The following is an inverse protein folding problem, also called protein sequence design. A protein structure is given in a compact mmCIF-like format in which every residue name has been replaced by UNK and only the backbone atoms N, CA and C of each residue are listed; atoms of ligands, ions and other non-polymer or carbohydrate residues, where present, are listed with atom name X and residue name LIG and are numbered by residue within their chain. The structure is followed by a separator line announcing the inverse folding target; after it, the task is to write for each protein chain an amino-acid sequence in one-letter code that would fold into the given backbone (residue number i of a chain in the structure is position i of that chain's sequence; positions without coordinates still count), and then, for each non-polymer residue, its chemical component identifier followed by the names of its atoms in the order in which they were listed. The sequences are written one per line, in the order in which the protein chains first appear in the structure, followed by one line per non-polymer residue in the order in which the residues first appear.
data_IF_333957953674
#
_entry.id   IF_333957953674
#
_cell.length_a   1.000
_cell.length_b   1.000
_cell.length_c   1.000
_cell.angle_alpha   90.00
_cell.angle_beta   90.00
_cell.angle_gamma   90.00
#
_symmetry.space_group_name_H-M   'P 1'
#
loop_
_entity.id
_entity.type
_entity.pdbx_description
1 polymer ?
#
# COMPACT_ATOMS: atom_id res chain seq x y z
N UNK A 1 11.05 -31.43 0.16
CA UNK A 1 10.94 -30.44 -0.73
C UNK A 1 10.02 -29.84 0.24
N UNK A 2 10.54 -28.63 0.90
CA UNK A 2 9.68 -27.59 1.30
C UNK A 2 8.39 -26.81 0.98
N UNK A 3 7.20 -27.29 0.72
CA UNK A 3 6.34 -26.73 -0.16
C UNK A 3 6.03 -25.75 0.52
N UNK A 4 6.15 -24.11 -0.51
CA UNK A 4 6.40 -22.98 0.31
C UNK A 4 4.99 -23.06 0.83
N UNK A 5 3.91 -22.08 1.35
CA UNK A 5 3.16 -21.67 1.97
C UNK A 5 2.34 -21.28 0.38
N UNK A 6 2.90 -20.67 -0.30
CA UNK A 6 2.68 -20.48 -1.81
C UNK A 6 2.01 -21.45 -2.54
N UNK A 7 2.23 -22.76 -2.91
CA UNK A 7 1.54 -23.70 -3.45
C UNK A 7 -0.19 -24.01 -2.94
N UNK A 8 -0.21 -23.74 -1.49
CA UNK A 8 -1.49 -24.38 -1.09
C UNK A 8 -2.22 -22.97 -0.63
N UNK A 9 -1.78 -21.63 -1.34
CA UNK A 9 -2.20 -20.61 -1.32
C UNK A 9 -2.56 -20.49 -2.67
N UNK A 10 -2.07 -20.78 -3.53
CA UNK A 10 -2.34 -20.68 -5.00
C UNK A 10 -3.60 -21.13 -5.24
N UNK A 11 -4.16 -22.29 -5.05
CA UNK A 11 -4.95 -23.37 -5.19
C UNK A 11 -6.45 -22.57 -4.94
N UNK A 12 -6.91 -21.32 -3.67
CA UNK A 12 -7.84 -20.50 -3.21
C UNK A 12 -7.84 -18.96 -4.29
N UNK A 13 -6.91 -18.63 -5.64
CA UNK A 13 -7.14 -17.56 -6.34
C UNK A 13 -6.98 -16.55 -5.30
N UNK A 14 -6.90 -15.76 -6.25
CA UNK A 14 -6.45 -13.92 -5.86
C UNK A 14 -7.32 -13.62 -4.42
N UNK A 15 -6.73 -12.81 -4.03
CA UNK A 15 -7.21 -12.80 -2.33
C UNK A 15 -7.98 -11.61 -2.44
N UNK A 16 -8.02 -10.79 -3.60
CA UNK A 16 -8.93 -9.87 -3.72
C UNK A 16 -10.37 -10.27 -4.18
N UNK A 17 -10.11 -10.89 -4.92
CA UNK A 17 -11.65 -11.20 -5.88
C UNK A 17 -11.74 -12.94 -6.48
N UNK A 18 -11.09 -13.92 -5.72
CA UNK A 18 -11.03 -15.01 -5.93
C UNK A 18 -11.00 -15.68 -7.57
N UNK A 19 -10.40 -14.86 -8.22
CA UNK A 19 -10.00 -15.01 -9.95
C UNK A 19 -8.77 -16.06 -9.68
N UNK A 20 -8.71 -16.34 -10.84
CA UNK A 20 -7.24 -17.69 -11.09
C UNK A 20 -5.90 -16.21 -10.65
N UNK A 21 -5.00 -16.83 -9.57
CA UNK A 21 -4.14 -15.84 -9.26
C UNK A 21 -2.68 -16.36 -10.32
N UNK A 22 -2.64 -15.16 -11.02
CA UNK A 22 -1.05 -15.18 -11.84
C UNK A 22 0.10 -14.64 -10.96
N UNK A 23 -0.61 -13.58 -10.41
CA UNK A 23 0.72 -12.77 -9.48
C UNK A 23 1.42 -13.33 -8.35
N UNK A 24 1.93 -12.85 -7.43
CA UNK A 24 2.37 -12.56 -6.03
C UNK A 24 2.25 -11.39 -5.53
N UNK A 25 1.46 -11.13 -4.40
CA UNK A 25 1.27 -9.99 -3.76
C UNK A 25 2.10 -10.27 -2.42
N UNK A 26 2.94 -8.84 -2.30
CA UNK A 26 3.80 -8.70 -0.92
C UNK A 26 2.95 -8.59 0.02
N UNK A 27 2.89 -8.74 1.35
CA UNK A 27 2.47 -8.65 2.65
C UNK A 27 3.75 -8.00 3.32
N UNK A 28 3.15 -6.36 4.04
CA UNK A 28 2.75 -5.34 3.34
C UNK A 28 3.44 -5.45 1.82
N UNK A 29 2.83 -4.33 1.13
CA UNK A 29 3.35 -4.09 -0.35
C UNK A 29 4.61 -3.15 0.02
N UNK A 30 5.79 -3.67 -1.12
CA UNK A 30 6.55 -2.77 -1.25
C UNK A 30 6.62 -1.43 -1.09
N UNK A 31 6.05 -0.78 -1.64
CA UNK A 31 5.70 0.53 -1.50
C UNK A 31 5.92 1.16 -0.66
N UNK A 32 5.37 0.79 0.62
CA UNK A 32 5.55 1.36 2.12
C UNK A 32 6.55 0.56 3.13
N UNK A 33 7.19 0.12 1.89
CA UNK A 33 8.86 -0.47 2.73
C UNK A 33 10.08 0.33 2.53
N UNK A 34 11.04 0.23 2.99
CA UNK A 34 12.34 0.78 3.08
C UNK A 34 13.06 -0.65 2.59
N UNK A 35 14.23 -0.11 1.25
CA UNK A 35 15.34 -1.17 1.09
C UNK A 35 16.31 -1.20 2.23
N UNK A 36 16.78 -2.38 2.75
CA UNK A 36 16.73 -4.02 2.18
C UNK A 36 15.75 -4.15 2.54
N UNK A 37 14.78 -5.08 1.32
CA UNK A 37 13.40 -5.66 2.17
C UNK A 37 13.78 -7.35 3.19
N UNK A 38 12.67 -7.36 3.81
CA UNK A 38 13.13 -8.97 4.53
C UNK A 38 12.97 -9.51 3.54
N UNK A 39 13.94 -11.03 4.11
CA UNK A 39 14.67 -12.09 3.25
C UNK A 39 13.24 -13.24 3.18
N UNK A 40 12.39 -12.79 4.43
CA UNK A 40 11.04 -13.37 4.28
C UNK A 40 9.86 -13.05 4.01
N UNK A 41 9.97 -11.69 3.61
CA UNK A 41 8.65 -10.66 3.25
C UNK A 41 7.62 -11.52 2.50
N UNK A 42 6.48 -11.93 3.36
CA UNK A 42 5.32 -12.54 3.35
C UNK A 42 4.85 -11.96 1.68
N UNK A 43 4.18 -13.14 0.63
CA UNK A 43 3.02 -13.47 -0.12
C UNK A 43 2.31 -13.76 -0.48
N UNK A 44 0.94 -13.31 -0.80
CA UNK A 44 -0.25 -13.94 -1.00
C UNK A 44 -0.38 -14.33 -2.41
N UNK A 45 -1.27 -14.93 -3.23
CA UNK A 45 -2.01 -14.71 -4.43
C UNK A 45 -2.23 -14.13 -4.67
N UNK A 46 -2.74 -13.37 -5.99
CA UNK A 46 -3.21 -12.42 -6.26
C UNK A 46 -3.29 -12.57 -8.13
N UNK A 47 -4.25 -11.94 -8.75
CA UNK A 47 -4.01 -11.84 -10.09
C UNK A 47 -3.72 -10.50 -10.38
N UNK A 48 -3.23 -10.41 -11.72
CA UNK A 48 -2.45 -9.68 -12.44
C UNK A 48 -3.43 -8.27 -12.23
N UNK A 49 -4.61 -8.47 -12.67
CA UNK A 49 -5.77 -6.85 -12.25
C UNK A 49 -5.86 -6.24 -11.15
N UNK A 50 -5.79 -7.16 -10.00
CA UNK A 50 -6.09 -6.47 -8.75
C UNK A 50 -4.93 -5.80 -8.35
N UNK A 51 -3.94 -7.07 -8.18
CA UNK A 51 -1.83 -6.74 -8.15
C UNK A 51 -1.94 -5.48 -9.02
N UNK A 52 -1.75 -4.90 -10.11
CA UNK A 52 -1.88 -3.79 -10.98
C UNK A 52 -2.38 -2.53 -10.86
N UNK A 53 -3.69 -2.96 -10.13
CA UNK A 53 -5.12 -1.77 -10.07
C UNK A 53 -4.61 -1.21 -8.79
N UNK A 54 -3.81 -1.65 -7.98
CA UNK A 54 -3.58 -1.04 -6.55
C UNK A 54 -2.27 0.06 -6.96
N UNK A 55 -1.54 0.17 -8.15
CA UNK A 55 -0.02 0.22 -8.11
C UNK A 55 -0.19 1.60 -8.30
N UNK A 56 -0.86 2.41 -8.29
CA UNK A 56 -0.90 3.99 -8.67
C UNK A 56 -1.30 4.51 -7.51
N UNK A 57 -2.38 4.23 -6.47
CA UNK A 57 -2.89 4.83 -5.21
C UNK A 57 -2.10 4.39 -4.04
N UNK A 58 -1.10 3.10 -4.35
CA UNK A 58 0.19 2.73 -3.63
C UNK A 58 1.41 4.06 -3.80
N UNK A 59 1.35 4.06 -4.82
CA UNK A 59 2.10 5.10 -5.48
C UNK A 59 1.84 6.90 -4.33
N UNK A 60 0.90 7.23 -5.18
CA UNK A 60 0.48 7.99 -4.45
C UNK A 60 0.45 8.24 -2.87
N UNK A 61 0.05 7.59 -2.33
CA UNK A 61 -0.22 7.08 -0.69
C UNK A 61 0.76 7.06 0.05
N UNK A 62 1.83 6.02 -0.80
CA UNK A 62 3.24 6.43 -0.19
C UNK A 62 3.93 7.26 0.16
N UNK A 63 3.87 7.92 -1.36
CA UNK A 63 4.54 9.63 -1.53
C UNK A 63 3.90 10.89 -0.50
N UNK A 64 2.75 10.32 -0.53
CA UNK A 64 2.14 11.41 0.24
C UNK A 64 2.34 11.17 1.69
N UNK A 65 2.66 10.13 2.20
CA UNK A 65 2.98 9.77 3.79
C UNK A 65 4.42 9.97 3.93
N UNK A 66 5.23 9.64 3.01
CA UNK A 66 6.75 9.97 3.37
C UNK A 66 6.89 11.71 3.12
N UNK A 67 6.10 12.81 2.53
CA UNK A 67 6.04 13.82 2.21
C UNK A 67 5.52 14.32 3.51
N UNK A 68 4.34 14.15 4.13
CA UNK A 68 3.38 14.71 5.48
C UNK A 68 4.72 14.47 6.47
N UNK A 69 5.61 12.98 6.28
CA UNK A 69 6.44 13.03 7.29
C UNK A 69 7.42 14.59 7.11
N UNK A 70 7.62 14.55 6.10
CA UNK A 70 9.69 15.37 5.97
C UNK A 70 8.43 17.01 6.46
N UNK A 71 7.22 17.19 5.82
CA UNK A 71 6.82 18.50 6.63
C UNK A 71 6.31 18.66 8.07
N UNK A 72 5.71 17.45 8.84
CA UNK A 72 5.89 17.89 9.88
C UNK A 72 7.58 17.52 11.15
N UNK A 73 8.04 16.36 10.52
CA UNK A 73 9.30 16.34 11.63
C UNK A 73 10.28 16.92 10.86
N UNK A 74 10.98 17.73 11.70
CA UNK A 74 12.25 18.41 11.10
C UNK A 74 13.55 17.55 10.89
N UNK A 75 13.69 16.27 11.79
CA UNK A 75 15.04 15.52 11.29
C UNK A 75 14.51 14.28 10.11
N UNK A 76 13.58 13.94 9.69
CA UNK A 76 13.03 13.38 8.89
C UNK A 76 13.57 13.49 7.57
N UNK A 77 13.90 12.70 6.74
CA UNK A 77 14.83 12.56 5.59
C UNK A 77 14.34 11.57 4.80
N UNK A 78 13.69 12.28 3.74
CA UNK A 78 12.46 11.36 2.51
C UNK A 78 13.52 10.35 2.13
N UNK A 79 12.62 9.23 2.10
CA UNK A 79 13.54 8.03 1.09
C UNK A 79 13.46 8.37 -0.15
N UNK A 80 14.77 8.05 -0.45
CA UNK A 80 15.51 7.69 -1.77
C UNK A 80 14.71 7.48 -3.02
N UNK A 81 13.92 6.62 -2.51
CA UNK A 81 13.13 6.03 -3.73
C UNK A 81 11.73 6.64 -4.10
N UNK A 82 11.33 7.35 -2.85
CA UNK A 82 9.89 8.24 -3.05
C UNK A 82 11.12 9.56 -3.99
N UNK A 83 11.82 10.18 -3.37
CA UNK A 83 12.67 11.02 -4.22
C UNK A 83 12.78 11.41 -5.62
N UNK A 84 13.33 10.30 -5.94
CA UNK A 84 13.68 9.59 -7.17
C UNK A 84 11.88 9.59 -8.41
N UNK A 85 11.02 9.33 -7.41
CA UNK A 85 9.76 9.05 -8.14
C UNK A 85 9.05 10.18 -8.27
N UNK A 86 9.16 11.03 -7.14
CA UNK A 86 8.97 12.67 -7.13
C UNK A 86 9.69 13.22 -8.78
N UNK A 87 10.39 13.30 -8.75
CA UNK A 87 11.40 13.69 -9.68
C UNK A 87 10.82 13.13 -11.33
N UNK A 88 10.49 12.07 -11.00
CA UNK A 88 10.53 11.84 -12.35
C UNK A 88 8.59 11.56 -12.68
N UNK A 89 8.00 12.43 -12.10
CA UNK A 89 6.49 12.32 -11.77
C UNK A 89 6.04 13.49 -11.71
N UNK A 90 6.03 14.61 -12.05
CA UNK A 90 5.68 16.32 -11.93
C UNK A 90 4.24 16.19 -11.90
N UNK A 91 3.61 15.33 -12.26
CA UNK A 91 2.16 15.76 -12.05
C UNK A 91 1.78 15.53 -10.44
N UNK A 92 2.65 14.22 -10.12
CA UNK A 92 1.81 13.41 -8.81
C UNK A 92 2.81 14.67 -7.90
N UNK A 93 4.04 15.12 -7.96
CA UNK A 93 4.45 15.88 -7.58
C UNK A 93 4.21 17.46 -7.03
N UNK A 94 3.58 17.94 -8.18
CA UNK A 94 2.37 19.17 -7.91
C UNK A 94 1.34 18.81 -7.19
N UNK A 95 0.28 17.67 -7.34
CA UNK A 95 -0.64 16.93 -6.53
C UNK A 95 -0.56 17.13 -4.89
N UNK A 96 1.01 16.94 -4.52
CA UNK A 96 1.11 16.39 -3.03
C UNK A 96 1.56 17.89 -3.02
N UNK A 97 2.53 18.73 -3.29
CA UNK A 97 2.42 20.27 -3.52
C UNK A 97 1.52 21.25 -2.82
N UNK A 98 0.13 20.71 -3.72
CA UNK A 98 -0.90 21.18 -3.34
C UNK A 98 -1.76 20.40 -2.16
N UNK A 99 -1.89 19.21 -1.45
CA UNK A 99 -2.20 18.83 -0.77
C UNK A 99 -1.45 19.39 0.58
N UNK A 100 -0.40 19.82 0.64
CA UNK A 100 0.54 19.49 1.90
C UNK A 100 0.95 20.80 1.46
N UNK A 101 0.62 21.92 2.78
CA UNK A 101 0.75 23.50 3.10
C UNK A 101 1.18 23.56 4.43
N UNK A 102 2.92 24.27 4.21
CA UNK A 102 3.33 24.68 5.53
C UNK A 102 2.91 25.95 5.55
N UNK A 103 2.01 26.85 6.45
CA UNK A 103 1.53 27.88 6.99
C UNK A 103 1.77 28.57 8.11
N UNK A 104 2.60 29.62 8.58
CA UNK A 104 3.00 29.87 9.89
C UNK A 104 3.11 28.84 11.01
N UNK A 105 4.29 27.50 9.93
CA UNK A 105 4.89 26.88 11.01
C UNK A 105 4.07 25.71 11.31
N UNK A 106 2.43 25.86 11.05
CA UNK A 106 0.93 24.58 11.07
C UNK A 106 1.52 24.20 9.98
N UNK A 107 1.46 22.49 9.53
CA UNK A 107 0.97 21.54 8.87
C UNK A 107 -0.58 21.53 8.37
N UNK A 108 -1.16 22.05 7.22
CA UNK A 108 -2.12 21.44 6.72
C UNK A 108 -1.98 20.47 5.66
N UNK A 109 -2.97 19.65 5.76
CA UNK A 109 -3.12 18.60 4.59
C UNK A 109 -4.32 18.22 4.23
N UNK A 110 -4.65 17.80 3.04
CA UNK A 110 -5.73 17.13 2.01
C UNK A 110 -5.65 16.14 1.43
N UNK A 111 -5.46 14.94 2.20
CA UNK A 111 -5.26 13.41 1.46
C UNK A 111 -6.44 13.14 0.62
N UNK A 112 -6.24 12.60 -0.35
CA UNK A 112 -7.31 11.62 -1.26
C UNK A 112 -8.19 10.81 -0.52
N UNK A 113 -8.79 10.58 0.56
CA UNK A 113 -9.54 9.79 1.04
C UNK A 113 -9.92 8.14 0.79
N UNK A 114 -11.00 8.50 -0.70
CA UNK A 114 -10.93 7.14 -1.28
C UNK A 114 -9.79 6.61 -1.91
N UNK A 115 -9.37 7.23 -2.03
CA UNK A 115 -7.00 6.41 -2.90
C UNK A 115 -7.17 5.54 -1.17
N UNK A 116 -6.84 6.31 -0.12
CA UNK A 116 -6.42 6.21 1.37
C UNK A 116 -7.32 5.25 1.65
N UNK A 117 -8.42 4.84 1.63
CA UNK A 117 -9.56 3.81 2.01
C UNK A 117 -8.88 2.34 1.59
N UNK A 118 -9.14 2.35 -0.28
CA UNK A 118 -8.80 1.53 -0.79
C UNK A 118 -7.80 0.55 -0.74
N UNK A 119 -6.82 1.64 -0.39
CA UNK A 119 -4.98 1.22 -0.19
C UNK A 119 -5.25 0.45 1.53
N UNK A 120 -5.93 1.63 2.68
CA UNK A 120 -5.98 0.54 3.45
C UNK A 120 -6.67 -1.05 3.67
N UNK A 121 -7.90 -1.18 3.18
CA UNK A 121 -8.63 -2.68 2.77
C UNK A 121 -7.94 -2.97 1.91
N UNK A 122 -7.19 -3.03 1.16
CA UNK A 122 -6.02 -3.48 0.59
C UNK A 122 -5.12 -4.56 1.68
N UNK A 123 -4.44 -3.27 2.48
CA UNK A 123 -3.26 -3.77 3.22
C UNK A 123 -3.79 -4.79 4.31
N UNK A 124 -5.26 -4.74 4.55
CA UNK A 124 -6.13 -5.18 5.66
C UNK A 124 -6.25 -6.76 5.28
N UNK A 125 -6.84 -6.52 4.22
CA UNK A 125 -7.04 -8.18 3.55
C UNK A 125 -6.18 -8.96 3.32
N UNK A 126 -4.70 -8.16 2.91
CA UNK A 126 -3.48 -9.16 2.90
C UNK A 126 -2.83 -9.45 3.98
N UNK A 127 -3.21 -8.72 5.45
CA UNK A 127 -2.75 -8.83 6.28
C UNK A 127 -3.93 -10.25 7.02
N UNK A 128 -4.95 -10.01 7.32
CA UNK A 128 -5.84 -11.33 7.59
C UNK A 128 -5.72 -12.46 6.72
N UNK A 129 -5.71 -12.42 5.29
CA UNK A 129 -5.08 -13.76 4.71
C UNK A 129 -3.98 -14.14 4.89
N UNK A 130 -2.97 -13.78 5.14
CA UNK A 130 -1.45 -13.81 5.91
C UNK A 130 -1.65 -14.47 7.23
N UNK A 131 -2.22 -13.91 8.21
CA UNK A 131 -1.67 -13.88 9.54
C UNK A 131 -3.44 -15.11 9.92
N UNK A 132 -4.10 -14.67 9.28
CA UNK A 132 -5.12 -15.49 10.05
C UNK A 132 -6.42 -16.27 9.14
N UNK A 133 -5.36 -16.98 8.02
CA UNK A 133 -5.94 -17.80 7.12
C UNK A 133 -6.87 -17.02 6.14
N UNK A 134 -7.53 -15.61 6.67
CA UNK A 134 -9.09 -15.35 6.80
C UNK A 134 -9.52 -14.84 5.07
N UNK A 135 -10.12 -15.11 4.00
CA UNK A 135 -10.03 -13.87 2.66
C UNK A 135 -11.37 -13.58 2.78
N UNK A 136 -11.48 -12.26 2.52
CA UNK A 136 -12.78 -11.48 2.37
C UNK A 136 -12.85 -10.91 0.83
N UNK A 137 -13.97 -11.11 0.48
CA UNK A 137 -13.97 -9.82 -0.88
C UNK A 137 -15.00 -9.05 -0.45
N UNK A 138 -15.67 -9.07 0.58
CA UNK A 138 -16.82 -7.73 1.43
C UNK A 138 -15.97 -7.02 1.77
N UNK A 139 -15.75 -5.42 1.31
CA UNK A 139 -14.78 -4.29 2.28
C UNK A 139 -15.67 -4.17 3.13
N UNK A 140 -17.28 -4.17 3.10
CA UNK A 140 -17.97 -3.80 4.34
C UNK A 140 -17.46 -4.88 5.69
N UNK A 141 -16.79 -5.90 5.60
CA UNK A 141 -16.43 -6.81 6.71
C UNK A 141 -15.32 -6.10 7.08
N UNK A 142 -14.34 -5.06 6.80
CA UNK A 142 -12.80 -4.19 7.32
C UNK A 142 -13.20 -2.96 7.56
N UNK A 143 -14.55 -2.26 6.93
CA UNK A 143 -14.74 -0.78 7.12
C UNK A 143 -14.91 -1.10 8.53
N UNK A 144 -15.76 -1.98 9.48
CA UNK A 144 -16.35 -2.37 10.37
C UNK A 144 -15.40 -2.33 11.22
N UNK A 145 -14.11 -2.86 10.79
CA UNK A 145 -12.97 -3.31 11.96
C UNK A 145 -11.99 -1.97 12.06
N UNK A 146 -12.18 -1.12 11.42
CA UNK A 146 -11.39 -0.05 11.42
C UNK A 146 -12.25 1.33 12.27
N UNK A 147 -11.72 1.55 13.63
CA UNK A 147 -12.06 2.81 14.39
C UNK A 147 -11.87 4.18 13.69
N UNK A 148 -12.97 4.43 13.35
CA UNK A 148 -13.19 5.81 13.00
C UNK A 148 -12.73 6.90 14.01
#
# INVERSE_FOLDING_TARGET
MLFTSWDKSREKGCIYCGKPATTREHIPSKAFLIEPYPEDLATLPACFECNNGFSKDEEYVSCFLDALKAAVYQNYTQRPDIVRRLERNAKLKDLLDEQIKIEDGQVYYNIDENRLCGILIKLAKGHAGFEFDHISFDDSDICDMLPL
#
